data_IF_574147903294
#
_entry.id   IF_574147903294
#
_cell.length_a   1.000
_cell.length_b   1.000
_cell.length_c   1.000
_cell.angle_alpha   90.00
_cell.angle_beta   90.00
_cell.angle_gamma   90.00
#
_symmetry.space_group_name_H-M   'P 1'
#
loop_
_entity.id
_entity.type
_entity.pdbx_description
1 polymer ?
#
# COMPACT_ATOMS: atom_id res chain seq x y z
N UNK A 1 5.18 -4.95 3.00
CA UNK A 1 3.90 -5.88 2.91
C UNK A 1 4.37 -7.06 2.77
N UNK A 2 4.95 -8.14 2.60
CA UNK A 2 5.05 -9.14 2.75
C UNK A 2 4.35 -10.27 2.84
N UNK A 3 3.38 -10.76 2.21
CA UNK A 3 2.49 -11.46 1.85
C UNK A 3 3.55 -12.83 0.90
N UNK A 4 4.22 -13.34 1.18
CA UNK A 4 4.74 -14.47 0.56
C UNK A 4 3.67 -16.03 0.88
N UNK A 5 4.05 -16.34 -0.43
CA UNK A 5 2.40 -17.96 -0.10
C UNK A 5 2.70 -18.68 1.02
N UNK A 6 4.09 -18.68 1.92
CA UNK A 6 4.02 -19.61 3.12
C UNK A 6 3.19 -18.62 3.77
N UNK A 7 2.31 -17.41 4.04
CA UNK A 7 2.14 -16.56 5.20
C UNK A 7 1.03 -16.58 5.06
N UNK A 8 0.41 -17.05 3.71
CA UNK A 8 -1.14 -17.53 2.99
C UNK A 8 -1.59 -18.97 3.77
N UNK A 9 -0.75 -19.72 3.65
CA UNK A 9 -0.71 -21.49 4.07
C UNK A 9 -1.23 -21.53 5.00
N UNK A 10 -0.24 -20.80 6.29
CA UNK A 10 -0.16 -21.19 7.47
C UNK A 10 -1.59 -20.80 8.13
N UNK A 11 -2.34 -19.66 7.69
CA UNK A 11 -3.88 -19.75 8.00
C UNK A 11 -4.82 -20.17 8.02
N UNK A 12 -4.78 -21.21 6.67
CA UNK A 12 -5.68 -21.66 5.75
C UNK A 12 -5.74 -22.99 6.20
N UNK A 13 -4.24 -23.25 6.48
CA UNK A 13 -3.78 -25.31 7.12
C UNK A 13 -4.48 -24.86 8.71
N UNK A 14 -4.32 -23.79 9.43
CA UNK A 14 -5.20 -23.65 10.84
C UNK A 14 -6.47 -23.82 11.05
N UNK A 15 -7.24 -22.76 9.79
CA UNK A 15 -8.72 -23.05 9.92
C UNK A 15 -9.16 -24.07 9.33
N UNK A 16 -8.71 -24.84 8.41
CA UNK A 16 -9.65 -26.13 7.76
C UNK A 16 -9.01 -27.18 9.15
N UNK A 17 -8.33 -27.19 10.11
CA UNK A 17 -8.06 -28.14 10.84
C UNK A 17 -9.53 -28.12 12.36
N UNK A 18 -10.07 -26.56 11.98
CA UNK A 18 -11.14 -26.78 13.13
C UNK A 18 -12.40 -26.33 12.37
N UNK A 19 -12.26 -25.92 11.40
CA UNK A 19 -13.69 -25.62 10.60
C UNK A 19 -13.61 -26.15 9.14
N UNK A 20 -14.90 -27.01 9.21
CA UNK A 20 -15.06 -27.87 7.83
C UNK A 20 -15.48 -27.01 6.97
N UNK A 21 -15.41 -26.41 5.31
CA UNK A 21 -15.49 -25.39 4.42
C UNK A 21 -14.85 -24.26 4.57
N UNK A 22 -13.94 -23.97 5.91
CA UNK A 22 -13.23 -22.34 5.85
C UNK A 22 -12.25 -22.15 4.55
N UNK A 23 -11.62 -23.05 3.90
CA UNK A 23 -10.78 -22.81 2.99
C UNK A 23 -11.56 -22.21 1.69
N UNK A 24 -12.93 -22.49 1.58
CA UNK A 24 -13.42 -21.88 0.13
C UNK A 24 -13.90 -20.27 0.70
N UNK A 25 -14.44 -20.20 2.00
CA UNK A 25 -14.30 -18.60 2.55
C UNK A 25 -13.38 -17.73 2.28
N UNK A 26 -12.19 -18.79 3.26
CA UNK A 26 -10.66 -17.77 3.52
C UNK A 26 -10.24 -17.16 2.14
N UNK A 27 -10.26 -18.11 0.70
CA UNK A 27 -10.09 -17.77 -0.64
C UNK A 27 -10.66 -16.56 -0.92
N UNK A 28 -12.45 -16.96 -0.65
CA UNK A 28 -13.14 -15.63 -1.34
C UNK A 28 -12.36 -14.87 -0.44
N UNK A 29 -12.53 -14.10 0.70
CA UNK A 29 -12.14 -13.36 1.67
C UNK A 29 -10.32 -12.84 1.08
N UNK A 30 -9.97 -14.00 1.06
CA UNK A 30 -8.34 -13.48 0.41
C UNK A 30 -8.31 -12.06 -0.70
N UNK A 31 -9.05 -12.79 -1.62
CA UNK A 31 -9.20 -12.53 -2.70
C UNK A 31 -9.15 -11.27 -2.93
N UNK A 32 -10.78 -10.95 -2.47
CA UNK A 32 -11.71 -9.56 -2.12
C UNK A 32 -10.25 -8.50 -1.33
N UNK A 33 -9.84 -9.35 -0.36
CA UNK A 33 -8.59 -8.29 0.25
C UNK A 33 -7.22 -7.83 -0.85
N UNK A 34 -7.21 -8.81 -1.34
CA UNK A 34 -6.08 -8.30 -2.50
C UNK A 34 -6.80 -7.04 -3.59
N UNK A 35 -7.81 -7.60 -3.86
CA UNK A 35 -8.63 -6.57 -4.85
C UNK A 35 -8.86 -5.52 -4.30
N UNK A 36 -9.41 -5.06 -3.00
CA UNK A 36 -9.34 -3.66 -2.24
C UNK A 36 -7.91 -3.06 -2.01
N UNK A 37 -7.30 -4.20 -1.94
CA UNK A 37 -5.76 -3.76 -1.58
C UNK A 37 -5.08 -2.79 -2.53
N UNK A 38 -5.31 -3.48 -4.24
CA UNK A 38 -4.77 -3.06 -5.18
C UNK A 38 -5.60 -1.96 -5.72
N UNK A 39 -6.66 -1.49 -5.40
CA UNK A 39 -7.65 -0.20 -5.89
C UNK A 39 -6.97 0.68 -5.35
N UNK A 40 -6.44 0.87 -3.32
CA UNK A 40 -6.55 1.85 -2.97
C UNK A 40 -5.00 1.90 -3.52
N UNK A 41 -3.97 1.08 -3.81
CA UNK A 41 -2.65 1.05 -3.90
C UNK A 41 -2.55 2.26 -5.51
N UNK A 42 -3.30 1.46 -6.04
CA UNK A 42 -3.38 2.31 -7.59
C UNK A 42 -3.85 3.55 -7.90
N UNK A 43 -4.91 4.09 -6.92
CA UNK A 43 -5.48 5.44 -6.31
C UNK A 43 -4.23 6.58 -6.11
N UNK A 44 -3.56 5.67 -4.98
CA UNK A 44 -2.67 6.21 -4.06
C UNK A 44 -1.43 6.92 -4.94
N UNK A 45 -1.19 5.86 -5.71
CA UNK A 45 0.37 6.40 -7.14
C UNK A 45 -0.64 7.36 -7.41
N UNK A 46 -1.76 6.86 -8.36
CA UNK A 46 -2.05 7.93 -9.18
C UNK A 46 -2.05 9.73 -8.67
N UNK A 47 -2.77 9.70 -7.07
CA UNK A 47 -2.82 10.69 -6.93
C UNK A 47 -1.26 11.62 -6.53
N UNK A 48 -0.40 10.72 -6.16
CA UNK A 48 0.82 10.66 -5.90
C UNK A 48 1.44 11.30 -6.99
N UNK A 49 1.00 10.90 -8.35
CA UNK A 49 1.66 11.32 -9.77
C UNK A 49 1.19 12.68 -10.07
N UNK A 50 -0.04 12.94 -9.86
CA UNK A 50 -0.82 14.14 -10.38
C UNK A 50 -0.52 15.36 -9.43
N UNK A 51 0.01 14.68 -7.94
CA UNK A 51 0.64 15.90 -7.37
C UNK A 51 2.01 16.45 -7.38
N UNK A 52 3.32 15.44 -8.07
CA UNK A 52 4.52 15.84 -8.58
C UNK A 52 4.38 16.18 -10.20
N UNK A 53 3.68 15.93 -10.79
CA UNK A 53 3.90 16.10 -12.37
C UNK A 53 2.57 16.86 -13.18
N UNK A 54 1.58 17.11 -12.46
CA UNK A 54 0.11 18.07 -12.31
C UNK A 54 -0.84 17.56 -13.51
N UNK A 55 -2.02 17.83 -13.69
CA UNK A 55 -2.76 17.30 -14.01
C UNK A 55 -2.67 17.63 -15.82
N UNK A 56 -2.14 17.24 -16.29
CA UNK A 56 -2.07 16.87 -17.70
C UNK A 56 -2.28 15.50 -19.02
N UNK A 57 -2.74 15.63 -19.85
CA UNK A 57 -2.56 14.90 -21.01
C UNK A 57 -1.21 13.56 -20.96
N UNK A 58 -0.65 14.66 -20.88
CA UNK A 58 0.94 13.84 -21.05
C UNK A 58 1.57 12.96 -19.54
N UNK A 59 1.56 13.65 -18.63
CA UNK A 59 1.65 12.48 -17.10
C UNK A 59 0.73 11.65 -16.78
N UNK A 60 -0.91 11.46 -17.41
CA UNK A 60 -1.54 9.99 -17.55
C UNK A 60 -0.77 8.87 -18.50
N UNK A 61 -0.46 9.74 -19.56
CA UNK A 61 0.28 8.52 -20.57
C UNK A 61 1.36 7.97 -19.90
N UNK A 62 2.26 8.81 -19.41
CA UNK A 62 3.69 8.71 -19.00
C UNK A 62 3.58 7.41 -17.90
N UNK A 63 2.62 7.74 -16.81
CA UNK A 63 2.18 7.18 -15.56
C UNK A 63 1.37 5.56 -16.25
N UNK A 64 0.59 5.96 -17.28
CA UNK A 64 -0.05 4.26 -18.14
C UNK A 64 1.50 3.67 -18.74
N UNK A 65 1.72 3.95 -19.41
CA UNK A 65 3.44 3.33 -19.89
C UNK A 65 4.54 2.66 -18.43
N UNK A 66 4.86 3.38 -17.92
CA UNK A 66 5.99 3.15 -17.12
C UNK A 66 5.16 2.00 -16.07
N UNK A 67 3.51 1.90 -15.68
CA UNK A 67 2.91 0.99 -14.95
C UNK A 67 3.11 -0.07 -15.60
N UNK A 68 2.70 -0.03 -17.20
CA UNK A 68 2.50 -1.32 -17.87
C UNK A 68 4.11 -2.00 -17.58
N UNK A 69 5.14 -1.14 -18.13
CA UNK A 69 6.28 -1.86 -17.95
C UNK A 69 6.80 -2.25 -16.67
N UNK A 70 6.20 -2.00 -15.88
CA UNK A 70 6.87 -2.55 -14.21
C UNK A 70 5.61 -3.60 -14.39
N UNK A 71 4.47 -3.84 -14.69
CA UNK A 71 3.77 -4.97 -14.93
C UNK A 71 4.57 -6.23 -15.51
N UNK A 72 5.11 -5.80 -16.60
CA UNK A 72 6.06 -6.99 -17.65
C UNK A 72 7.35 -7.10 -16.70
N UNK A 73 7.60 -6.27 -15.85
CA UNK A 73 8.91 -6.85 -15.44
C UNK A 73 8.51 -7.27 -14.25
N UNK A 74 7.48 -7.14 -13.68
CA UNK A 74 7.28 -7.67 -12.28
C UNK A 74 6.65 -9.38 -12.31
N UNK A 75 6.06 -9.20 -13.67
CA UNK A 75 5.38 -10.53 -14.00
C UNK A 75 6.71 -11.40 -14.52
N UNK A 76 8.09 -10.92 -14.93
CA UNK A 76 9.40 -11.54 -15.22
C UNK A 76 9.81 -12.20 -13.75
N UNK A 77 10.04 -11.47 -12.88
CA UNK A 77 10.99 -10.97 -11.98
C UNK A 77 10.28 -12.25 -10.76
N UNK A 78 10.84 -12.77 -10.51
CA UNK A 78 11.12 -13.89 -9.46
C UNK A 78 9.83 -13.18 -8.02
N UNK A 79 9.62 -14.20 -7.29
CA UNK A 79 8.53 -13.86 -6.43
C UNK A 79 9.88 -13.12 -4.99
N UNK A 80 10.68 -13.62 -4.79
CA UNK A 80 11.31 -13.02 -3.93
C UNK A 80 11.83 -11.54 -4.30
N UNK A 81 12.27 -11.64 -5.42
CA UNK A 81 12.60 -10.49 -5.90
C UNK A 81 11.56 -8.87 -6.05
N UNK A 82 10.74 -9.54 -6.05
CA UNK A 82 9.98 -8.60 -5.65
C UNK A 82 9.18 -7.99 -4.66
N UNK A 83 9.42 -9.03 -3.82
CA UNK A 83 9.30 -9.15 -1.63
C UNK A 83 10.69 -7.90 -1.50
N UNK A 84 11.57 -8.08 -1.67
CA UNK A 84 12.75 -7.14 -1.65
C UNK A 84 12.47 -5.88 -2.46
N UNK A 85 12.30 -6.05 -3.17
CA UNK A 85 11.47 -4.75 -4.33
C UNK A 85 11.07 -3.64 -3.35
N UNK A 86 9.76 -4.52 -3.10
CA UNK A 86 8.77 -3.73 -2.48
C UNK A 86 8.95 -3.19 -1.09
N UNK A 87 9.71 -4.11 -0.25
CA UNK A 87 10.37 -3.55 1.06
C UNK A 87 11.39 -2.54 1.20
N UNK A 88 11.69 -2.07 0.32
CA UNK A 88 12.89 -1.35 -0.24
C UNK A 88 12.37 -0.05 -0.44
N UNK A 89 10.99 -0.38 -1.56
CA UNK A 89 10.18 1.31 -1.75
C UNK A 89 9.49 1.72 -0.55
N UNK A 90 9.06 0.81 -0.15
CA UNK A 90 8.18 1.14 1.85
C UNK A 90 9.01 2.00 2.73
N UNK A 91 10.19 1.56 2.66
CA UNK A 91 11.54 1.79 3.71
C UNK A 91 12.34 3.06 2.97
N UNK A 92 12.23 3.45 1.59
CA UNK A 92 12.85 4.81 0.83
C UNK A 92 11.33 6.03 1.27
N UNK A 93 10.30 5.33 1.15
CA UNK A 93 9.09 6.54 1.40
C UNK A 93 8.70 6.72 2.93
N UNK A 94 9.79 5.76 3.91
CA UNK A 94 8.95 5.91 5.35
C UNK A 94 10.20 7.46 5.78
N UNK A 95 11.31 7.29 5.34
CA UNK A 95 12.38 8.38 5.55
C UNK A 95 11.76 9.80 5.37
N UNK A 96 11.75 10.49 4.09
CA UNK A 96 10.81 11.91 3.84
C UNK A 96 9.67 11.97 4.47
N UNK A 97 8.82 11.06 4.67
CA UNK A 97 7.53 11.05 6.02
C UNK A 97 8.19 11.39 7.63
N UNK A 98 9.12 10.88 7.88
CA UNK A 98 9.63 10.86 8.84
C UNK A 98 10.62 12.25 9.45
N UNK A 99 11.19 12.98 8.22
CA UNK A 99 11.77 13.88 8.44
C UNK A 99 10.89 14.92 8.16
N UNK A 100 9.83 14.67 7.64
CA UNK A 100 8.65 15.76 7.58
C UNK A 100 7.95 15.71 8.44
N UNK A 101 7.71 14.71 9.09
CA UNK A 101 6.74 14.70 10.21
C UNK A 101 7.99 15.59 11.64
N UNK A 102 8.82 15.19 11.61
CA UNK A 102 9.43 15.77 12.84
C UNK A 102 9.35 17.08 12.34
N UNK A 103 9.69 17.98 11.64
CA UNK A 103 9.22 19.15 11.14
C UNK A 103 8.14 19.56 11.45
N UNK A 104 7.36 19.18 10.84
CA UNK A 104 5.88 19.66 11.36
C UNK A 104 5.47 19.34 12.58
N UNK A 105 5.99 18.44 13.64
CA UNK A 105 5.81 17.86 14.78
C UNK A 105 5.17 19.46 15.88
N UNK A 106 6.30 20.51 15.75
CA UNK A 106 5.66 22.09 16.49
C UNK A 106 4.48 22.17 16.44
N UNK A 107 4.06 22.35 14.48
CA UNK A 107 2.67 22.51 13.83
C UNK A 107 1.72 21.73 14.82
N UNK A 108 1.60 20.89 14.85
CA UNK A 108 1.02 19.63 14.73
C UNK A 108 0.30 19.68 16.20
N UNK A 109 1.72 20.06 17.15
CA UNK A 109 1.28 19.86 18.45
C UNK A 109 0.25 21.29 18.67
N UNK A 110 0.78 22.24 17.98
CA UNK A 110 0.01 23.99 17.89
C UNK A 110 -1.32 23.25 17.63
N UNK A 111 -1.78 22.86 16.32
CA UNK A 111 -2.88 22.05 16.08
C UNK A 111 -3.91 21.77 16.76
N UNK A 112 -3.10 20.64 17.40
CA UNK A 112 -3.59 19.73 18.47
C UNK A 112 -4.21 20.75 19.49
N UNK A 113 -3.54 21.41 20.13
CA UNK A 113 -3.99 22.60 21.41
C UNK A 113 -5.57 23.17 20.74
N UNK A 114 -5.33 23.45 19.93
CA UNK A 114 -6.39 24.42 19.32
C UNK A 114 -7.63 23.69 18.87
N UNK A 115 -7.24 22.43 18.65
CA UNK A 115 -8.63 21.87 18.76
C UNK A 115 -9.24 21.00 20.09
N UNK A 116 -8.53 20.87 20.94
CA UNK A 116 -8.62 20.60 22.21
C UNK A 116 -9.48 21.89 23.00
N UNK A 117 -8.71 22.95 22.36
CA UNK A 117 -9.38 23.87 23.64
C UNK A 117 -11.30 24.27 22.42
N UNK A 118 -10.95 23.86 21.07
CA UNK A 118 -12.63 24.04 20.55
C UNK A 118 -13.75 22.98 20.51
N UNK A 119 -12.97 21.68 21.20
CA UNK A 119 -13.96 20.70 21.78
C UNK A 119 -14.25 21.15 23.15
N UNK A 120 -13.62 21.91 24.19
CA UNK A 120 -14.02 22.31 25.59
C UNK A 120 -14.97 23.25 25.89
N UNK A 121 -15.70 23.73 24.81
CA UNK A 121 -16.52 24.87 24.65
C UNK A 121 -18.09 23.67 24.80
#
# INVERSE_FOLDING_TARGET
MVWNMKVQELPQKAFAKYIPFSNIFLTIAVVLFAVSTMISWSYYGLQSWKYLFGRGKRADITYKLLFLLFVVIGASASMNSVWGFSDAMIFAMVFPNMIGLYLLFPVVKMQLQRYLEAIKK
#
